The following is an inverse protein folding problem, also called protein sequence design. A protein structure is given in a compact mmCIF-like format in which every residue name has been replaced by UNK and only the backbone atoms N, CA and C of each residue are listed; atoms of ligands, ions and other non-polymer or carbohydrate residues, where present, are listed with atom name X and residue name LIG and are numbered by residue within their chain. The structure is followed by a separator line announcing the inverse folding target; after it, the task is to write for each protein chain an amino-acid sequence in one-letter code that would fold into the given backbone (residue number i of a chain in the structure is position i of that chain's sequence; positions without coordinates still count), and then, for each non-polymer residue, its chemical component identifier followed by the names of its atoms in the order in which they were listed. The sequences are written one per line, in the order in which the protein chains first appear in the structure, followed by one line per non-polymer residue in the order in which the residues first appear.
data_IF_016750523887
#
_entry.id   IF_016750523887
#
_cell.length_a   1.000
_cell.length_b   1.000
_cell.length_c   1.000
_cell.angle_alpha   90.00
_cell.angle_beta   90.00
_cell.angle_gamma   90.00
#
_symmetry.space_group_name_H-M   'P 1'
#
loop_
_entity.id
_entity.type
_entity.pdbx_description
1 polymer ?
#
# COMPACT_ATOMS: atom_id res chain seq x y z
N UNK A 1 5.36 -51.53 1.78
CA UNK A 1 4.99 -50.06 1.64
C UNK A 1 4.80 -50.09 0.23
N UNK A 2 3.54 -49.76 -0.18
CA UNK A 2 2.70 -49.93 -1.86
C UNK A 2 3.59 -48.95 -2.79
N UNK A 3 3.99 -48.96 -3.34
CA UNK A 3 4.63 -47.83 -3.97
C UNK A 3 3.79 -46.43 -4.52
N UNK A 4 2.09 -46.62 -4.32
CA UNK A 4 1.19 -45.40 -4.43
C UNK A 4 1.35 -45.08 -3.05
N UNK A 5 1.42 -45.39 -1.97
CA UNK A 5 1.38 -44.81 -0.80
C UNK A 5 2.69 -44.17 -0.74
N UNK A 6 3.81 -44.42 -1.40
CA UNK A 6 4.69 -43.49 -1.11
C UNK A 6 4.91 -42.36 -1.84
N UNK A 7 4.58 -42.56 -3.22
CA UNK A 7 4.07 -41.43 -4.17
C UNK A 7 2.92 -40.29 -3.51
N UNK A 8 2.09 -41.02 -2.81
CA UNK A 8 0.99 -39.96 -1.96
C UNK A 8 1.09 -39.02 -0.89
N UNK A 9 2.49 -39.68 0.24
CA UNK A 9 3.32 -39.40 0.88
C UNK A 9 4.08 -38.11 0.48
N UNK A 10 4.83 -38.47 -0.80
CA UNK A 10 5.90 -37.32 -1.45
C UNK A 10 4.77 -36.29 -1.31
N UNK A 11 3.96 -36.39 -2.64
CA UNK A 11 2.65 -35.06 -2.74
C UNK A 11 2.12 -34.37 -1.78
N UNK A 12 1.97 -34.87 -0.59
CA UNK A 12 1.09 -34.37 0.46
C UNK A 12 2.90 -33.87 1.69
N UNK A 13 3.33 -34.17 1.35
CA UNK A 13 4.67 -33.10 1.89
C UNK A 13 5.23 -32.06 0.87
N UNK A 14 4.99 -32.04 0.08
CA UNK A 14 5.31 -31.05 -1.26
C UNK A 14 4.82 -30.04 -1.10
N UNK A 15 3.43 -30.73 -0.76
CA UNK A 15 2.14 -29.59 -1.21
C UNK A 15 2.38 -28.62 0.56
N UNK A 16 2.68 -29.48 1.69
CA UNK A 16 2.49 -29.03 2.69
C UNK A 16 3.49 -27.97 3.19
N UNK A 17 5.12 -28.44 2.26
CA UNK A 17 6.25 -27.19 1.87
C UNK A 17 5.95 -26.31 1.92
N UNK A 18 5.05 -25.88 0.39
CA UNK A 18 4.80 -25.18 -0.69
C UNK A 18 3.49 -24.43 0.47
N UNK A 19 2.92 -24.81 1.02
CA UNK A 19 1.70 -23.88 1.80
C UNK A 19 2.20 -23.49 3.07
N UNK A 20 3.48 -24.04 3.59
CA UNK A 20 3.99 -23.16 4.18
C UNK A 20 5.16 -21.74 4.10
N UNK A 21 5.36 -22.32 2.52
CA UNK A 21 6.42 -21.35 1.88
C UNK A 21 5.70 -19.92 1.91
N UNK A 22 4.01 -20.29 1.13
CA UNK A 22 3.22 -19.40 1.04
C UNK A 22 2.92 -18.76 2.12
N UNK A 23 2.57 -19.09 3.10
CA UNK A 23 2.11 -18.39 4.60
C UNK A 23 3.36 -17.76 4.53
N UNK A 24 4.65 -17.91 4.72
CA UNK A 24 5.81 -17.36 5.09
C UNK A 24 5.81 -16.67 4.63
N UNK A 25 5.64 -16.11 2.65
CA UNK A 25 5.72 -14.93 2.20
C UNK A 25 4.49 -13.98 2.38
N UNK A 26 3.44 -14.68 2.41
CA UNK A 26 1.98 -13.71 2.94
C UNK A 26 2.52 -12.97 4.48
N UNK A 27 3.23 -13.72 5.38
CA UNK A 27 3.28 -13.04 6.49
C UNK A 27 4.48 -11.90 6.44
N UNK A 28 5.36 -12.50 5.84
CA UNK A 28 6.15 -11.61 5.52
C UNK A 28 6.05 -10.06 4.59
N UNK A 29 5.21 -10.17 3.96
CA UNK A 29 4.46 -8.98 3.54
C UNK A 29 4.14 -8.47 3.72
N UNK A 30 3.02 -9.15 5.01
CA UNK A 30 2.21 -8.03 6.04
C UNK A 30 2.87 -7.21 6.63
N UNK A 31 4.31 -7.55 7.11
CA UNK A 31 4.98 -7.18 7.90
C UNK A 31 5.65 -6.28 7.60
N UNK A 32 5.98 -6.39 6.11
CA UNK A 32 6.78 -5.04 5.22
C UNK A 32 5.69 -4.31 5.27
N UNK A 33 4.50 -4.06 5.26
CA UNK A 33 3.29 -2.85 4.88
C UNK A 33 3.20 -2.53 6.29
N UNK A 34 3.02 -3.22 7.32
CA UNK A 34 3.07 -2.44 8.93
C UNK A 34 4.38 -1.76 8.71
N UNK A 35 5.57 -2.43 8.54
CA UNK A 35 6.34 -1.35 8.59
C UNK A 35 6.34 0.02 7.68
N UNK A 36 6.19 -0.04 7.11
CA UNK A 36 5.81 1.11 5.88
C UNK A 36 4.51 1.84 6.34
N UNK A 37 3.55 1.46 7.06
CA UNK A 37 2.46 2.10 8.16
C UNK A 37 3.14 3.32 9.24
N UNK A 38 4.04 2.00 9.97
CA UNK A 38 4.59 3.33 11.03
C UNK A 38 5.96 3.78 10.24
N UNK A 39 6.58 3.73 9.44
CA UNK A 39 7.29 4.93 8.84
C UNK A 39 7.15 6.06 8.51
N UNK A 40 5.79 6.33 7.91
CA UNK A 40 4.96 7.19 7.35
C UNK A 40 3.58 7.66 8.15
N UNK A 41 3.55 7.45 9.67
CA UNK A 41 2.38 7.81 10.10
C UNK A 41 2.61 9.14 11.08
N UNK A 42 3.92 9.56 11.25
CA UNK A 42 3.79 10.67 11.05
C UNK A 42 3.52 11.88 10.55
N UNK A 43 3.34 11.64 9.27
CA UNK A 43 2.62 12.60 8.13
C UNK A 43 1.45 13.02 7.87
N UNK A 44 0.10 13.54 8.24
CA UNK A 44 -0.61 13.69 8.73
C UNK A 44 -1.31 13.64 6.95
N UNK A 45 -2.85 12.92 7.12
CA UNK A 45 -3.99 12.67 6.22
C UNK A 45 -4.65 12.02 6.53
N UNK A 46 -5.62 11.51 5.91
CA UNK A 46 -6.91 10.88 5.78
C UNK A 46 -6.73 9.27 6.89
N UNK A 47 -7.38 8.73 7.38
CA UNK A 47 -7.22 7.21 8.52
C UNK A 47 -7.92 6.59 7.44
N UNK A 48 -6.76 5.20 7.00
CA UNK A 48 -6.42 4.34 6.36
C UNK A 48 -7.65 3.41 6.30
N UNK A 49 -8.42 3.53 5.22
CA UNK A 49 -10.00 2.90 5.25
C UNK A 49 -9.76 1.07 5.43
N UNK A 50 -8.28 0.68 5.47
CA UNK A 50 -7.96 -0.85 4.85
C UNK A 50 -6.85 -0.84 5.75
N UNK A 51 -6.35 -2.08 6.46
CA UNK A 51 -4.36 -2.41 6.17
C UNK A 51 -3.99 -2.61 5.09
N UNK A 52 -4.90 -3.76 4.02
CA UNK A 52 -3.76 -3.61 2.99
C UNK A 52 -4.23 -2.69 1.87
N UNK A 53 -4.90 -2.47 1.87
CA UNK A 53 -5.63 -1.64 0.73
C UNK A 53 -5.70 0.04 1.07
N UNK A 54 -5.00 0.50 2.07
CA UNK A 54 -5.01 1.60 2.19
C UNK A 54 -6.03 2.85 2.07
N UNK A 55 -6.30 3.92 1.19
CA UNK A 55 -7.37 4.45 1.03
C UNK A 55 -8.21 4.24 -0.08
N UNK A 56 -7.24 2.44 -1.40
CA UNK A 56 -8.06 2.47 -2.44
C UNK A 56 -9.74 2.55 -2.34
N UNK A 57 -10.22 1.91 -1.45
CA UNK A 57 -11.66 1.99 -1.30
C UNK A 57 -12.32 3.08 -1.40
N UNK A 58 -11.70 4.12 -0.82
CA UNK A 58 -12.02 5.77 -0.74
C UNK A 58 -12.31 6.31 -1.81
N UNK A 59 -11.04 6.02 -2.47
CA UNK A 59 -10.58 6.22 -4.31
C UNK A 59 -11.75 5.67 -4.93
N UNK A 60 -11.88 4.45 -5.20
CA UNK A 60 -12.94 4.07 -5.85
C UNK A 60 -14.47 4.38 -6.08
N UNK A 61 -14.60 4.63 -4.45
CA UNK A 61 -16.15 5.07 -4.24
C UNK A 61 -16.10 6.64 -4.71
N UNK A 62 -14.79 7.13 -4.90
CA UNK A 62 -15.20 8.98 -5.63
C UNK A 62 -15.29 8.71 -6.74
N UNK A 63 -14.20 7.97 -7.48
CA UNK A 63 -14.33 7.49 -8.89
C UNK A 63 -15.65 7.21 -9.30
N UNK A 64 -16.41 6.20 -8.42
CA UNK A 64 -17.88 5.39 -8.55
C UNK A 64 -18.81 7.01 -8.67
N UNK A 65 -18.75 7.58 -7.55
CA UNK A 65 -19.83 9.32 -7.66
C UNK A 65 -19.29 10.44 -8.60
N UNK A 66 -18.74 9.62 -9.61
CA UNK A 66 -18.19 10.66 -11.01
C UNK A 66 -17.22 11.96 -10.39
N UNK A 67 -17.05 11.97 -8.75
CA UNK A 67 -16.45 12.60 -8.46
C UNK A 67 -14.49 12.57 -9.01
N UNK A 68 -14.42 13.87 -9.64
CA UNK A 68 -12.99 14.04 -10.00
C UNK A 68 -12.15 13.84 -8.56
N UNK A 69 -11.16 12.24 -8.63
CA UNK A 69 -10.23 11.81 -7.70
C UNK A 69 -9.42 13.45 -7.59
N UNK A 70 -9.13 14.58 -8.24
CA UNK A 70 -8.48 15.68 -7.71
C UNK A 70 -9.61 16.97 -6.43
N UNK A 71 -10.69 16.30 -6.72
CA UNK A 71 -11.92 16.83 -5.92
C UNK A 71 -11.60 16.51 -4.56
N UNK A 72 -11.36 15.04 -4.29
CA UNK A 72 -11.42 14.21 -2.99
C UNK A 72 -9.98 14.94 -2.76
N UNK A 73 -8.78 15.24 -3.29
CA UNK A 73 -7.14 15.69 -2.96
C UNK A 73 -7.36 17.29 -2.70
N UNK A 74 -8.27 17.75 -3.22
CA UNK A 74 -8.18 18.96 -2.57
C UNK A 74 -9.23 18.88 -1.47
N UNK A 75 -10.34 18.63 -1.05
CA UNK A 75 -10.99 17.93 0.40
C UNK A 75 -10.08 18.21 1.31
N UNK A 76 -8.98 16.85 0.85
CA UNK A 76 -7.95 16.44 1.85
C UNK A 76 -7.10 17.17 1.74
N UNK A 77 -6.68 17.90 1.15
CA UNK A 77 -5.73 19.02 1.24
C UNK A 77 -6.09 19.91 1.98
N UNK A 78 -7.58 20.86 1.64
CA UNK A 78 -7.99 21.64 3.16
C UNK A 78 -8.37 21.23 4.17
N UNK A 79 -8.33 20.13 4.78
CA UNK A 79 -9.13 19.08 5.89
C UNK A 79 -7.58 18.93 6.89
N UNK A 80 -6.96 18.38 6.01
CA UNK A 80 -5.33 17.65 6.95
C UNK A 80 -4.21 18.38 6.73
N UNK A 81 -3.90 19.45 5.60
CA UNK A 81 -3.50 20.59 5.16
C UNK A 81 -2.46 20.34 3.75
N UNK A 82 -1.21 20.70 3.79
CA UNK A 82 -1.28 21.26 2.19
C UNK A 82 -0.08 20.09 1.67
N UNK A 83 0.00 18.85 2.98
CA UNK A 83 0.79 17.70 2.23
C UNK A 83 0.01 16.41 3.49
N UNK A 84 -0.55 15.80 2.04
CA UNK A 84 -1.00 14.62 2.79
C UNK A 84 -1.15 13.25 2.38
N UNK A 85 -0.66 12.73 3.34
CA UNK A 85 -0.32 11.01 2.81
C UNK A 85 -1.66 10.46 2.20
N UNK A 86 -0.86 9.71 0.93
CA UNK A 86 -1.76 8.54 0.57
C UNK A 86 -1.30 6.96 0.67
N UNK A 87 -1.82 6.39 1.44
CA UNK A 87 -1.16 4.57 1.45
C UNK A 87 -2.45 3.86 0.02
N UNK A 88 -1.33 2.76 -0.77
CA UNK A 88 -2.62 2.09 -1.02
C UNK A 88 -1.57 0.75 -1.33
N UNK A 89 -2.12 -0.20 -0.93
CA UNK A 89 -1.10 -1.53 -0.57
C UNK A 89 0.35 -1.40 0.26
N UNK A 90 1.24 -1.73 -0.16
CA UNK A 90 2.83 -0.78 0.16
C UNK A 90 3.34 0.38 -0.01
N UNK A 91 2.27 0.80 -1.29
CA UNK A 91 3.44 2.18 -1.68
C UNK A 91 2.35 3.28 -0.53
N UNK A 92 3.34 4.33 -0.86
CA UNK A 92 3.07 5.69 -0.04
C UNK A 92 3.32 6.83 -0.96
N UNK A 93 2.52 7.53 -1.22
CA UNK A 93 2.26 8.85 -1.78
C UNK A 93 2.06 9.42 -1.39
N UNK A 94 2.61 11.28 -1.24
CA UNK A 94 2.56 12.18 -0.44
C UNK A 94 2.56 13.13 -1.28
N UNK A 95 1.09 13.63 -1.26
CA UNK A 95 0.20 14.72 -2.40
C UNK A 95 0.83 16.12 -1.39
N UNK A 96 1.60 17.30 -2.08
CA UNK A 96 1.73 18.19 -1.69
C UNK A 96 1.14 19.14 -2.66
N UNK A 97 0.23 20.25 -2.21
CA UNK A 97 -0.21 21.20 -2.89
C UNK A 97 0.09 22.75 -2.65
N UNK A 98 1.60 22.85 -1.66
CA UNK A 98 2.30 24.50 -1.46
C UNK A 98 2.95 24.54 -2.78
N UNK A 99 2.84 25.72 -3.06
CA UNK A 99 3.84 25.82 -4.38
C UNK A 99 5.55 26.01 -4.08
N UNK A 100 5.61 26.76 -2.78
CA UNK A 100 7.05 26.42 -2.14
C UNK A 100 7.34 25.03 -2.01
N UNK A 101 6.83 24.05 -2.02
CA UNK A 101 7.29 22.32 -1.75
C UNK A 101 7.45 21.81 -2.98
N UNK A 102 6.06 22.24 -4.01
CA UNK A 102 6.27 21.60 -5.05
C UNK A 102 7.69 22.16 -5.62
N UNK A 103 7.93 23.25 -5.65
CA UNK A 103 9.19 24.08 -6.68
C UNK A 103 10.58 23.01 -5.92
N UNK A 104 10.88 22.87 -4.72
CA UNK A 104 11.62 22.12 -4.22
C UNK A 104 11.75 21.09 -4.56
N UNK A 105 10.46 20.28 -4.37
CA UNK A 105 10.47 18.68 -5.29
C UNK A 105 10.70 18.35 -6.48
N UNK A 106 10.52 19.75 -7.43
CA UNK A 106 10.94 19.59 -8.87
C UNK A 106 12.25 19.50 -9.10
N UNK A 107 12.85 20.13 -8.32
CA UNK A 107 14.26 20.64 -8.81
C UNK A 107 15.23 19.37 -7.84
N UNK A 108 14.51 18.72 -6.93
CA UNK A 108 15.80 17.61 -6.80
C UNK A 108 14.98 16.11 -7.87
N UNK A 109 14.49 16.32 -8.68
CA UNK A 109 13.59 15.32 -9.33
C UNK A 109 14.67 15.50 -10.80
N UNK A 110 15.23 17.00 -11.02
CA UNK A 110 15.68 17.47 -12.15
C UNK A 110 17.46 17.25 -11.82
N UNK A 111 17.46 16.94 -10.92
CA UNK A 111 18.62 17.02 -10.38
C UNK A 111 19.50 15.79 -10.14
N UNK A 112 18.55 14.72 -10.10
CA UNK A 112 18.29 13.67 -10.20
C UNK A 112 18.27 12.54 -10.99
N UNK A 113 18.48 13.52 -12.66
CA UNK A 113 18.64 13.00 -13.96
C UNK A 113 19.72 13.46 -14.65
#
# INVERSE_FOLDING_TARGET
MDLWQGLLACLYWATTWLLIGLLGVVLAYLCYVHYIHLKFDHIPGPPRDSFLFGHGPSLQRSMEDYKLIHDKFLEWSEKYGPVVRLNVFHRVSIIVTHPEAIKVGNNLYLLAE
#
